data_IF_085037791456
#
_entry.id   IF_085037791456
#
_cell.length_a   1.000
_cell.length_b   1.000
_cell.length_c   1.000
_cell.angle_alpha   90.00
_cell.angle_beta   90.00
_cell.angle_gamma   90.00
#
_symmetry.space_group_name_H-M   'P 1'
#
loop_
_entity.id
_entity.type
_entity.pdbx_description
1 polymer ?
#
# COMPACT_ATOMS: atom_id res chain seq x y z
N UNK A 1 18.13 19.03 10.40
CA UNK A 1 18.23 17.65 10.01
C UNK A 1 16.87 17.46 10.38
N UNK A 2 16.01 16.86 8.61
CA UNK A 2 14.15 16.37 9.23
C UNK A 2 14.14 15.01 9.54
N UNK A 3 13.13 14.81 10.00
CA UNK A 3 13.00 13.56 10.77
C UNK A 3 11.19 13.06 10.69
N UNK A 4 11.30 12.18 10.29
CA UNK A 4 9.85 11.50 10.26
C UNK A 4 9.72 10.31 11.23
N UNK A 5 8.94 10.88 12.20
CA UNK A 5 8.36 9.88 13.30
C UNK A 5 7.12 9.52 13.44
N UNK A 6 6.77 8.03 13.71
CA UNK A 6 5.75 7.47 13.64
C UNK A 6 5.43 7.38 15.52
N UNK A 7 4.47 8.37 15.24
CA UNK A 7 4.31 8.54 17.05
C UNK A 7 3.37 6.90 17.58
N UNK A 8 2.88 5.97 16.71
CA UNK A 8 2.48 4.29 17.25
C UNK A 8 3.84 3.82 17.57
N UNK A 9 4.83 3.88 17.32
CA UNK A 9 5.82 2.93 17.59
C UNK A 9 6.70 4.05 17.83
N UNK A 10 7.31 4.95 17.82
CA UNK A 10 7.80 5.74 18.51
C UNK A 10 9.15 5.72 17.86
N UNK A 11 8.91 4.64 16.48
CA UNK A 11 10.16 4.78 15.62
C UNK A 11 10.10 6.47 14.59
N UNK A 12 11.47 6.71 14.09
CA UNK A 12 11.71 7.75 13.42
C UNK A 12 12.38 7.25 11.98
N UNK A 13 12.70 8.34 11.25
CA UNK A 13 13.54 7.80 10.27
C UNK A 13 14.10 9.39 9.68
N UNK A 14 15.41 9.37 9.89
CA UNK A 14 16.57 10.89 9.33
C UNK A 14 16.50 10.67 8.14
N UNK A 15 16.33 12.48 7.45
CA UNK A 15 16.43 12.61 6.16
C UNK A 15 17.49 13.37 6.04
N UNK A 16 18.05 12.52 5.59
CA UNK A 16 19.90 13.39 5.07
C UNK A 16 19.45 13.99 4.10
N UNK A 17 18.94 15.43 4.21
CA UNK A 17 18.68 16.50 2.99
C UNK A 17 19.81 17.51 3.10
N UNK A 18 20.08 18.09 2.02
CA UNK A 18 21.09 19.12 2.12
C UNK A 18 20.53 20.28 3.20
N UNK A 19 21.71 21.25 3.62
CA UNK A 19 21.12 22.12 4.84
C UNK A 19 20.26 23.02 4.07
N UNK A 20 20.81 23.76 2.31
CA UNK A 20 19.65 24.87 1.65
C UNK A 20 18.14 24.22 1.61
N UNK A 21 17.94 23.06 1.49
CA UNK A 21 16.23 22.40 1.36
C UNK A 21 15.71 22.36 2.91
N UNK A 22 16.20 21.87 4.04
CA UNK A 22 16.01 22.04 5.11
C UNK A 22 15.43 23.83 5.83
N UNK A 23 16.74 24.71 5.45
CA UNK A 23 16.43 26.00 5.29
C UNK A 23 15.05 26.27 4.99
N UNK A 24 14.66 26.01 3.36
CA UNK A 24 13.80 26.19 2.69
C UNK A 24 12.52 26.02 3.32
N UNK A 25 12.58 24.35 3.65
CA UNK A 25 11.53 24.11 4.06
C UNK A 25 10.93 24.81 5.53
N UNK A 26 11.80 25.06 6.60
CA UNK A 26 11.61 26.04 7.70
C UNK A 26 10.64 27.12 7.19
N UNK A 27 11.28 27.69 6.66
CA UNK A 27 11.10 29.30 5.95
C UNK A 27 9.62 29.15 5.29
N UNK A 28 9.56 27.85 4.39
CA UNK A 28 8.26 27.60 3.91
C UNK A 28 7.08 27.20 5.24
N UNK A 29 7.25 26.71 5.99
CA UNK A 29 6.26 26.20 7.22
C UNK A 29 6.74 27.18 8.36
N UNK A 30 6.83 28.31 8.41
CA UNK A 30 7.42 29.49 8.62
C UNK A 30 5.84 30.65 8.30
N UNK A 31 5.80 30.67 6.80
CA UNK A 31 5.33 31.59 5.34
C UNK A 31 3.74 30.54 6.10
N UNK A 32 3.56 29.44 6.11
CA UNK A 32 2.09 28.94 6.40
C UNK A 32 1.98 29.18 7.75
N UNK A 33 2.37 28.86 8.73
CA UNK A 33 2.09 29.41 10.09
C UNK A 33 1.50 30.66 10.49
N UNK A 34 2.74 31.35 9.64
CA UNK A 34 2.85 33.25 9.29
C UNK A 34 1.10 33.58 8.82
N UNK A 35 0.59 33.11 7.91
CA UNK A 35 -0.18 33.46 6.99
C UNK A 35 -1.54 32.94 7.81
N UNK A 36 -2.14 32.81 8.93
CA UNK A 36 -3.27 32.36 9.71
C UNK A 36 -4.02 30.94 9.01
N UNK A 37 -2.99 30.29 8.59
CA UNK A 37 -3.08 28.32 8.43
C UNK A 37 -4.08 28.67 6.81
N UNK A 38 -4.07 30.10 5.76
CA UNK A 38 -5.24 29.91 4.62
C UNK A 38 -3.92 29.32 3.46
N UNK A 39 -2.81 28.88 3.59
CA UNK A 39 -1.73 28.60 2.88
C UNK A 39 -2.67 27.05 2.72
N UNK A 40 -2.07 26.76 0.79
CA UNK A 40 -2.18 25.01 0.85
C UNK A 40 -1.27 24.61 0.67
N UNK A 41 0.03 24.65 0.93
CA UNK A 41 1.36 23.81 0.95
C UNK A 41 1.14 23.14 1.83
N UNK A 42 0.96 22.71 3.35
CA UNK A 42 0.62 21.43 4.09
C UNK A 42 -0.40 20.34 3.35
N UNK A 43 -1.55 20.64 3.04
CA UNK A 43 -2.18 19.73 2.08
C UNK A 43 -1.50 19.19 0.64
N UNK A 44 -0.78 20.14 -0.38
CA UNK A 44 -0.25 19.71 -1.39
C UNK A 44 1.02 18.72 -0.45
N UNK A 45 1.72 19.14 -0.04
CA UNK A 45 2.91 18.66 0.61
C UNK A 45 2.46 17.54 1.06
N UNK A 46 1.72 17.48 1.99
CA UNK A 46 1.46 15.90 2.68
C UNK A 46 0.73 14.96 1.21
N UNK A 47 0.12 15.15 0.36
CA UNK A 47 0.15 14.51 -0.74
C UNK A 47 1.21 14.16 -1.57
N UNK A 48 2.29 15.21 -1.79
CA UNK A 48 3.39 14.66 -2.57
C UNK A 48 4.31 13.66 -1.65
N UNK A 49 4.42 13.87 -0.32
CA UNK A 49 5.29 13.11 0.85
C UNK A 49 4.31 11.54 0.44
N UNK A 50 2.96 11.45 0.81
CA UNK A 50 1.92 10.63 0.59
C UNK A 50 2.55 9.16 -0.41
N UNK A 51 2.38 10.66 -1.63
CA UNK A 51 3.21 9.76 -3.10
C UNK A 51 4.56 9.00 -3.04
N UNK A 52 5.60 9.80 -2.42
CA UNK A 52 7.09 9.73 -2.17
C UNK A 52 6.57 8.00 -1.17
N UNK A 53 6.22 8.48 0.14
CA UNK A 53 5.67 6.99 1.17
C UNK A 53 5.59 5.35 0.32
N UNK A 54 4.52 5.97 -0.79
CA UNK A 54 3.68 4.76 -1.52
C UNK A 54 5.23 4.08 -2.06
N UNK A 55 5.54 4.83 -3.02
CA UNK A 55 6.93 4.36 -4.06
C UNK A 55 7.98 4.24 -3.77
N UNK A 56 8.26 4.18 -2.07
CA UNK A 56 9.78 3.87 -1.59
C UNK A 56 8.85 2.88 -0.41
N UNK A 57 7.95 2.45 0.00
CA UNK A 57 7.74 1.12 0.87
C UNK A 57 7.66 -0.52 -0.57
N UNK A 58 8.65 -1.17 0.01
CA UNK A 58 8.73 -2.68 -0.73
C UNK A 58 7.44 -3.41 -1.11
N UNK A 59 7.47 -3.65 -2.16
CA UNK A 59 6.29 -3.74 -3.54
C UNK A 59 5.22 -5.00 -2.31
N UNK A 60 6.17 -5.89 -1.85
CA UNK A 60 4.91 -6.78 -1.21
C UNK A 60 4.55 -6.43 0.31
N UNK A 61 4.93 -5.52 0.60
CA UNK A 61 4.10 -4.71 1.40
C UNK A 61 2.95 -3.90 1.13
N UNK A 62 3.08 -3.04 -0.11
CA UNK A 62 1.68 -2.65 -0.61
C UNK A 62 0.04 -3.33 -0.43
N UNK A 63 -0.70 -2.50 -0.43
CA UNK A 63 -1.82 -3.54 -0.53
C UNK A 63 -2.60 -3.82 -1.97
N UNK A 64 -2.99 -4.93 -1.76
CA UNK A 64 -3.81 -6.19 -3.18
C UNK A 64 -4.00 -5.65 -3.85
N UNK A 65 -3.70 -5.99 -5.43
CA UNK A 65 -4.44 -5.13 -6.31
C UNK A 65 -5.74 -5.63 -6.40
N UNK A 66 -6.61 -5.00 -6.69
CA UNK A 66 -7.90 -5.32 -7.27
C UNK A 66 -8.08 -6.82 -7.82
N UNK A 67 -7.33 -7.10 -8.93
CA UNK A 67 -7.10 -8.27 -9.63
C UNK A 67 -6.96 -9.78 -8.65
N UNK A 68 -6.00 -9.14 -7.69
CA UNK A 68 -5.42 -9.89 -6.26
C UNK A 68 -6.81 -10.55 -5.66
N UNK A 69 -7.25 -9.18 -4.83
CA UNK A 69 -8.50 -9.31 -4.63
C UNK A 69 -9.79 -9.95 -4.70
N UNK A 70 -10.24 -9.71 -6.52
CA UNK A 70 -11.05 -10.48 -7.25
C UNK A 70 -10.97 -11.89 -7.42
N UNK A 71 -9.17 -12.90 -7.92
CA UNK A 71 -9.46 -13.66 -7.67
C UNK A 71 -8.84 -14.58 -6.56
N UNK A 72 -8.68 -13.92 -5.20
CA UNK A 72 -9.14 -14.36 -3.66
C UNK A 72 -10.02 -14.91 -3.33
N UNK A 73 -11.41 -13.62 -3.55
CA UNK A 73 -12.30 -13.93 -3.55
C UNK A 73 -13.12 -15.02 -4.21
N UNK A 74 -12.56 -15.55 -5.32
CA UNK A 74 -13.43 -16.52 -6.05
C UNK A 74 -12.76 -18.04 -5.68
N UNK A 75 -11.27 -17.59 -5.06
CA UNK A 75 -10.61 -19.16 -4.58
C UNK A 75 -11.71 -19.43 -3.12
N UNK A 76 -11.42 -18.00 -2.30
CA UNK A 76 -12.11 -18.50 -0.75
C UNK A 76 -13.84 -19.13 -1.08
N UNK A 77 -14.63 -18.09 -2.07
CA UNK A 77 -15.85 -19.07 -2.23
C UNK A 77 -15.78 -20.57 -3.02
N UNK A 78 -15.09 -20.36 -4.15
CA UNK A 78 -15.10 -21.96 -4.38
C UNK A 78 -14.41 -23.38 -3.60
N UNK A 79 -13.38 -22.81 -2.82
CA UNK A 79 -12.55 -23.93 -1.87
C UNK A 79 -13.41 -23.93 -0.37
N UNK A 80 -14.24 -22.89 0.12
CA UNK A 80 -14.98 -22.39 1.53
C UNK A 80 -13.85 -22.24 2.24
N UNK A 81 -12.62 -21.93 1.93
CA UNK A 81 -11.92 -21.20 2.78
C UNK A 81 -11.34 -19.38 3.14
N UNK A 82 -10.95 -19.24 4.13
CA UNK A 82 -10.96 -18.07 4.83
C UNK A 82 -10.06 -17.08 4.40
N UNK A 83 -9.84 -15.85 3.58
CA UNK A 83 -8.90 -15.06 2.90
C UNK A 83 -8.45 -14.40 4.45
N UNK A 84 -6.77 -14.85 4.87
CA UNK A 84 -5.89 -14.15 6.17
C UNK A 84 -6.29 -12.57 6.39
N UNK A 85 -6.09 -12.20 7.06
CA UNK A 85 -6.18 -10.70 7.54
C UNK A 85 -4.88 -10.03 7.23
N UNK A 86 -3.97 -11.02 7.56
CA UNK A 86 -2.76 -10.01 6.63
C UNK A 86 -2.78 -10.12 4.97
N UNK A 87 -3.18 -10.72 4.46
CA UNK A 87 -3.64 -10.77 2.83
C UNK A 87 -3.89 -10.04 2.10
N UNK A 88 -5.67 -9.45 2.84
CA UNK A 88 -6.02 -8.08 2.86
C UNK A 88 -4.74 -7.03 2.92
N UNK A 89 -3.63 -6.93 4.00
CA UNK A 89 -3.45 -5.94 3.74
C UNK A 89 -2.20 -5.78 2.98
N UNK A 90 -1.23 -6.96 2.98
CA UNK A 90 0.06 -6.55 1.99
C UNK A 90 -0.36 -7.73 0.95
N UNK A 91 0.54 -7.39 -0.24
CA UNK A 91 0.39 -7.67 -1.36
C UNK A 91 1.03 -8.95 -1.36
N UNK A 92 2.62 -9.07 -0.55
CA UNK A 92 2.79 -10.39 -1.03
C UNK A 92 2.08 -11.56 -0.10
N UNK A 93 1.40 -11.64 0.97
CA UNK A 93 0.69 -12.19 1.93
C UNK A 93 -0.51 -12.53 0.79
N UNK A 94 -0.96 -11.68 0.06
CA UNK A 94 -2.01 -12.17 -0.48
C UNK A 94 -1.66 -13.03 -1.75
N UNK A 95 -0.41 -12.65 -2.26
CA UNK A 95 0.39 -13.17 -3.20
C UNK A 95 0.74 -14.84 -2.98
N UNK A 96 1.29 -14.77 -2.02
CA UNK A 96 1.22 -16.59 -0.84
C UNK A 96 -0.01 -17.34 -1.04
N UNK A 97 -1.49 -16.65 -0.53
CA UNK A 97 -2.54 -17.26 -0.21
C UNK A 97 -3.01 -17.69 -1.36
N UNK A 98 -2.99 -16.81 -3.26
CA UNK A 98 -2.92 -17.24 -3.92
C UNK A 98 -2.14 -18.25 -5.07
N UNK A 99 -1.38 -18.08 -4.64
CA UNK A 99 0.31 -19.23 -5.41
C UNK A 99 -0.37 -20.72 -4.72
N UNK A 100 -0.46 -20.76 -3.23
CA UNK A 100 -0.66 -22.11 -2.72
C UNK A 100 -2.55 -22.86 -2.66
N UNK A 101 -3.18 -21.64 -3.29
CA UNK A 101 -4.71 -22.53 -3.26
C UNK A 101 -4.98 -22.68 -4.83
N UNK A 102 -4.31 -21.78 -5.27
CA UNK A 102 -4.32 -21.60 -7.02
C UNK A 102 -4.49 -22.95 -7.49
N UNK A 103 -3.71 -24.39 -7.21
CA UNK A 103 -4.12 -25.40 -8.35
C UNK A 103 -5.17 -26.12 -7.60
N UNK A 104 -5.29 -26.28 -6.26
CA UNK A 104 -6.66 -26.61 -6.26
C UNK A 104 -7.88 -26.18 -6.75
N UNK A 105 -7.92 -24.61 -6.95
CA UNK A 105 -9.24 -24.05 -7.47
C UNK A 105 -8.83 -24.06 -9.16
N UNK A 106 -7.80 -24.80 -9.80
CA UNK A 106 -7.97 -24.97 -11.01
C UNK A 106 -8.88 -26.12 -11.63
N UNK A 107 -7.95 -27.55 -10.41
CA UNK A 107 -8.73 -28.91 -10.34
C UNK A 107 -10.09 -28.48 -10.06
N UNK A 108 -10.64 -27.92 -9.50
CA UNK A 108 -11.96 -27.95 -8.88
C UNK A 108 -13.47 -27.18 -10.25
N UNK A 109 -12.30 -26.22 -10.69
CA UNK A 109 -12.84 -25.60 -11.71
C UNK A 109 -13.30 -26.92 -12.85
N UNK A 110 -11.60 -27.62 -13.27
CA UNK A 110 -12.17 -28.02 -14.38
C UNK A 110 -13.52 -28.96 -14.14
N UNK A 111 -13.49 -30.19 -12.77
CA UNK A 111 -13.88 -30.85 -12.81
C UNK A 111 -15.53 -30.56 -12.40
N UNK A 112 -15.76 -29.17 -12.72
CA UNK A 112 -17.49 -28.43 -13.08
C UNK A 112 -17.61 -27.98 -13.99
N UNK A 113 -16.91 -28.00 -15.21
CA UNK A 113 -16.78 -27.62 -16.31
C UNK A 113 -17.30 -25.95 -16.40
N UNK A 114 -16.73 -25.28 -15.03
CA UNK A 114 -17.12 -23.75 -14.96
C UNK A 114 -15.87 -22.99 -15.69
N UNK A 115 -16.05 -22.10 -16.71
CA UNK A 115 -14.61 -21.13 -17.15
C UNK A 115 -14.61 -20.66 -15.96
N UNK A 116 -12.76 -21.41 -15.37
CA UNK A 116 -12.28 -20.77 -14.46
C UNK A 116 -11.63 -18.96 -15.67
N UNK A 117 -12.87 -18.31 -14.82
CA UNK A 117 -12.53 -16.92 -15.50
C UNK A 117 -11.18 -16.66 -16.26
N UNK A 118 -11.79 -16.26 -17.59
CA UNK A 118 -10.95 -15.43 -18.46
C UNK A 118 -10.07 -14.92 -18.19
N UNK A 119 -8.50 -15.43 -18.56
CA UNK A 119 -7.11 -14.90 -18.75
C UNK A 119 -7.63 -13.62 -18.73
N UNK A 120 -7.40 -12.60 -18.56
CA UNK A 120 -7.82 -10.99 -18.68
C UNK A 120 -6.05 -10.61 -17.79
N UNK A 121 -5.10 -11.29 -18.72
CA UNK A 121 -3.45 -10.36 -18.76
C UNK A 121 -3.66 -8.96 -18.29
#
# INVERSE_FOLDING_TARGET
MLRIHDLETDAFLDLHTPWMIEEAFRVQLGRHFGAGGQSRFPAEMGSRLAVALYQSVDRDLLPPTERQRALAARISKSLEIDIPKEANVFRGTMSDFIRYHLPAFQTRCSSKNIPCGQREA
#
